data_IF_631334002044
#
_entry.id   IF_631334002044
#
_cell.length_a   1.000
_cell.length_b   1.000
_cell.length_c   1.000
_cell.angle_alpha   90.00
_cell.angle_beta   90.00
_cell.angle_gamma   90.00
#
_symmetry.space_group_name_H-M   'P 1'
#
loop_
_entity.id
_entity.type
_entity.pdbx_description
1 polymer ?
#
# COMPACT_ATOMS: atom_id res chain seq x y z
N UNK A 1 3.02 -27.34 -22.70
CA UNK A 1 2.27 -26.35 -21.57
C UNK A 1 2.09 -24.77 -22.04
N UNK A 2 1.06 -24.37 -22.53
CA UNK A 2 1.06 -22.77 -23.11
C UNK A 2 0.83 -21.86 -21.44
N UNK A 3 2.35 -21.35 -21.12
CA UNK A 3 1.98 -20.24 -20.04
C UNK A 3 1.08 -19.36 -20.49
N UNK A 4 0.02 -19.20 -20.05
CA UNK A 4 -0.78 -18.35 -20.52
C UNK A 4 -0.56 -16.83 -20.63
N UNK A 5 -1.17 -15.77 -20.95
CA UNK A 5 -0.73 -14.46 -21.21
C UNK A 5 -0.48 -13.65 -19.26
N UNK A 6 -1.02 -14.82 -18.58
CA UNK A 6 -0.71 -13.87 -16.98
C UNK A 6 0.59 -13.78 -16.58
N UNK A 7 1.54 -14.86 -17.37
CA UNK A 7 2.94 -15.23 -16.86
C UNK A 7 3.75 -14.04 -17.38
N UNK A 8 3.30 -13.87 -18.77
CA UNK A 8 3.85 -12.77 -19.39
C UNK A 8 3.71 -11.20 -19.03
N UNK A 9 2.71 -10.74 -18.63
CA UNK A 9 2.27 -9.97 -18.08
C UNK A 9 3.17 -9.65 -16.53
N UNK A 10 2.98 -10.68 -15.80
CA UNK A 10 3.39 -10.62 -13.96
C UNK A 10 5.24 -9.99 -14.67
N UNK A 11 5.92 -10.61 -15.53
CA UNK A 11 7.52 -10.48 -15.51
C UNK A 11 7.92 -8.96 -16.05
N UNK A 12 6.33 -7.67 -16.27
CA UNK A 12 6.54 -6.55 -16.71
C UNK A 12 6.61 -5.26 -16.05
N UNK A 13 5.84 -6.22 -14.52
CA UNK A 13 5.82 -5.44 -13.52
C UNK A 13 7.05 -5.29 -12.68
N UNK A 14 7.50 -3.91 -12.04
CA UNK A 14 8.95 -4.01 -11.44
C UNK A 14 8.61 -3.39 -10.55
N UNK A 15 9.71 -3.67 -9.58
CA UNK A 15 9.46 -3.00 -8.04
C UNK A 15 9.78 -1.77 -7.72
N UNK A 16 8.36 -1.17 -6.92
CA UNK A 16 9.37 0.02 -6.41
C UNK A 16 9.81 0.69 -5.71
N UNK A 17 10.65 1.35 -5.68
CA UNK A 17 11.38 1.54 -4.05
C UNK A 17 10.99 2.76 -4.10
N UNK A 18 10.16 3.05 -2.39
CA UNK A 18 9.65 4.17 -1.92
C UNK A 18 10.66 5.13 -1.77
N UNK A 19 10.27 6.61 -1.40
CA UNK A 19 11.17 7.67 -1.16
C UNK A 19 11.00 7.07 0.28
N UNK A 20 12.05 7.94 1.32
CA UNK A 20 12.07 7.77 2.87
C UNK A 20 10.59 8.19 2.78
N UNK A 21 9.75 7.91 4.30
CA UNK A 21 8.54 8.21 4.97
C UNK A 21 9.15 9.51 5.34
N UNK A 22 8.01 10.36 5.34
CA UNK A 22 8.48 12.04 6.14
C UNK A 22 8.07 11.25 7.26
N UNK A 23 8.39 11.40 8.70
CA UNK A 23 8.29 11.49 10.38
C UNK A 23 8.15 12.56 11.06
N UNK A 24 8.35 13.53 10.14
CA UNK A 24 7.68 15.14 10.85
C UNK A 24 7.02 16.00 10.25
N UNK A 25 6.07 17.04 10.72
CA UNK A 25 5.41 17.80 10.22
C UNK A 25 3.80 17.07 10.49
N UNK A 26 3.23 17.45 9.62
CA UNK A 26 1.98 17.20 9.53
C UNK A 26 0.83 17.91 10.24
N UNK A 27 -0.80 17.24 10.34
CA UNK A 27 -1.80 18.12 11.02
C UNK A 27 -1.57 17.48 12.77
N UNK A 28 -1.69 17.96 13.73
CA UNK A 28 -1.87 17.43 15.18
C UNK A 28 -2.56 16.41 14.99
N UNK A 29 -2.28 15.59 15.70
CA UNK A 29 -3.14 14.29 15.79
C UNK A 29 -4.81 14.96 16.01
N UNK A 30 -5.33 15.80 16.96
CA UNK A 30 -6.88 15.86 17.29
C UNK A 30 -7.09 16.87 16.14
N UNK A 31 -6.89 17.61 15.41
CA UNK A 31 -7.24 18.23 14.33
C UNK A 31 -7.93 17.03 13.01
N UNK A 32 -6.69 15.86 12.87
CA UNK A 32 -7.20 14.83 12.02
C UNK A 32 -7.87 13.84 12.63
N UNK A 33 -8.16 13.93 13.78
CA UNK A 33 -9.23 12.81 14.42
C UNK A 33 -10.67 13.95 14.08
N UNK A 34 -10.95 14.98 14.60
CA UNK A 34 -11.66 15.98 14.66
C UNK A 34 -12.61 15.59 12.84
N UNK A 35 -12.12 15.94 12.23
CA UNK A 35 -11.99 16.15 10.93
C UNK A 35 -12.22 14.86 10.05
N UNK A 36 -11.80 13.81 10.62
CA UNK A 36 -11.80 12.05 9.86
C UNK A 36 -13.35 12.06 9.93
N UNK A 37 -13.63 11.46 8.40
CA UNK A 37 -14.90 11.01 8.22
C UNK A 37 -14.54 9.85 6.92
N UNK A 38 -15.87 9.16 7.14
CA UNK A 38 -14.97 7.92 6.00
C UNK A 38 -15.97 8.74 4.48
N UNK A 39 -15.06 8.93 3.80
CA UNK A 39 -15.33 8.71 2.39
C UNK A 39 -15.44 8.01 1.22
N UNK A 40 -16.44 8.36 0.16
CA UNK A 40 -16.56 6.73 -0.74
C UNK A 40 -16.88 7.50 -2.43
N UNK A 41 -16.14 8.69 -2.44
CA UNK A 41 -15.72 9.33 -3.31
C UNK A 41 -14.45 9.72 -3.39
N UNK A 42 -13.59 9.38 -4.55
CA UNK A 42 -12.10 9.75 -4.66
C UNK A 42 -11.60 9.98 -6.00
N UNK A 43 -10.66 11.17 -6.05
CA UNK A 43 -9.93 11.75 -6.75
C UNK A 43 -9.40 10.27 -7.92
N UNK A 44 -9.63 10.80 -9.48
CA UNK A 44 -9.22 9.76 -10.18
C UNK A 44 -7.90 10.12 -10.66
N UNK A 45 -6.99 10.87 -9.93
CA UNK A 45 -5.45 11.66 -9.73
C UNK A 45 -4.70 10.04 -8.88
N UNK A 46 -3.81 10.02 -9.43
CA UNK A 46 -2.59 8.64 -8.78
C UNK A 46 -2.08 9.66 -7.24
N UNK A 47 -2.26 8.49 -6.39
CA UNK A 47 -1.25 9.32 -5.56
C UNK A 47 -0.10 9.55 -5.18
N UNK A 48 0.33 10.44 -4.86
CA UNK A 48 2.02 10.54 -4.76
C UNK A 48 2.43 9.85 -4.19
N UNK A 49 3.44 9.09 -4.74
CA UNK A 49 4.69 8.19 -3.88
C UNK A 49 5.26 8.96 -2.71
N UNK A 50 5.04 9.64 -2.23
CA UNK A 50 5.38 10.49 -1.23
C UNK A 50 4.52 10.10 0.41
N UNK A 51 3.20 10.47 -0.32
CA UNK A 51 1.92 9.88 0.43
C UNK A 51 1.67 8.56 0.77
N UNK A 52 1.60 7.76 -0.48
CA UNK A 52 2.16 6.61 -0.62
C UNK A 52 3.20 5.55 0.57
N UNK A 53 4.28 6.21 0.60
CA UNK A 53 5.33 5.36 1.55
C UNK A 53 4.45 6.25 2.74
N UNK A 54 4.55 7.66 3.31
CA UNK A 54 4.10 7.75 4.65
C UNK A 54 2.90 6.81 5.10
N UNK A 55 2.03 6.59 4.35
CA UNK A 55 0.87 6.07 4.46
C UNK A 55 1.33 4.37 4.90
N UNK A 56 2.12 3.71 4.04
CA UNK A 56 2.88 2.34 4.37
C UNK A 56 3.77 2.20 5.47
N UNK A 57 4.47 3.56 5.57
CA UNK A 57 4.99 3.61 6.89
C UNK A 57 4.40 3.79 7.77
N UNK A 58 3.63 4.54 8.13
CA UNK A 58 2.57 4.57 9.14
C UNK A 58 1.54 3.43 9.35
N UNK A 59 1.08 2.41 8.54
CA UNK A 59 0.33 1.44 8.60
C UNK A 59 1.19 -0.06 9.10
N UNK A 60 2.37 -0.05 8.95
CA UNK A 60 3.30 -1.11 9.17
C UNK A 60 5.03 -1.20 9.08
N UNK A 61 5.27 0.05 8.99
CA UNK A 61 6.45 0.32 8.78
C UNK A 61 7.35 0.15 9.51
N UNK A 62 8.44 -0.07 9.60
CA UNK A 62 10.03 -0.24 10.75
C UNK A 62 10.36 0.93 11.35
N UNK A 63 9.97 0.95 12.20
CA UNK A 63 10.23 2.60 12.96
C UNK A 63 11.73 2.24 13.94
N UNK A 64 11.70 1.34 14.13
CA UNK A 64 12.63 1.15 14.94
C UNK A 64 14.27 -0.13 14.74
N UNK A 65 15.35 0.01 15.39
CA UNK A 65 16.65 -0.73 15.16
C UNK A 65 16.83 -1.80 15.07
N UNK A 66 15.29 -2.61 16.02
CA UNK A 66 15.74 -4.40 15.87
C UNK A 66 14.47 -4.81 14.83
N UNK A 67 14.09 -4.09 13.98
CA UNK A 67 13.23 -4.19 13.16
C UNK A 67 11.75 -4.40 13.34
N UNK A 68 11.02 -3.86 14.50
CA UNK A 68 9.67 -3.79 15.23
C UNK A 68 9.34 -2.30 14.55
N UNK A 69 7.66 -2.78 14.09
CA UNK A 69 6.81 -2.02 13.41
C UNK A 69 6.31 -1.29 13.91
N UNK A 70 5.28 -0.04 13.16
CA UNK A 70 4.33 1.22 13.88
C UNK A 70 3.40 0.84 14.59
N UNK A 71 3.17 -0.70 13.85
CA UNK A 71 1.66 -1.76 14.66
C UNK A 71 2.81 -2.59 15.24
N UNK A 72 1.73 -2.92 16.59
CA UNK A 72 2.17 -4.17 17.24
C UNK A 72 1.91 -5.33 16.76
N UNK A 73 2.43 -6.39 17.23
CA UNK A 73 2.21 -7.72 16.82
C UNK A 73 2.61 -8.66 17.83
N UNK A 74 1.72 -9.66 18.43
CA UNK A 74 2.12 -10.70 19.61
C UNK A 74 3.72 -11.44 19.36
N UNK A 75 4.32 -11.30 20.19
CA UNK A 75 5.62 -11.90 20.30
C UNK A 75 6.69 -11.30 19.00
N UNK A 76 5.78 -10.55 18.42
CA UNK A 76 7.05 -9.92 17.36
C UNK A 76 6.98 -11.17 15.84
N UNK A 77 5.79 -11.60 15.49
CA UNK A 77 5.65 -12.33 14.60
C UNK A 77 5.49 -11.46 13.28
N UNK A 78 5.09 -10.33 13.20
CA UNK A 78 4.29 -9.85 11.89
C UNK A 78 3.85 -10.24 11.29
N UNK A 79 2.94 -11.04 11.80
CA UNK A 79 2.16 -12.17 10.91
C UNK A 79 0.72 -11.37 9.71
N UNK A 80 0.68 -10.11 9.61
CA UNK A 80 0.37 -8.93 8.73
C UNK A 80 1.03 -8.74 7.42
N UNK A 81 0.41 -9.00 6.41
CA UNK A 81 0.73 -8.60 5.25
C UNK A 81 0.09 -7.51 5.15
N UNK A 82 0.74 -6.54 3.72
CA UNK A 82 -0.02 -5.40 3.09
C UNK A 82 -0.22 -5.59 2.01
N UNK A 83 -0.95 -5.87 0.66
CA UNK A 83 -1.14 -5.75 -0.69
C UNK A 83 -1.36 -4.56 -0.25
N UNK A 84 -0.87 -3.81 -1.72
CA UNK A 84 -0.98 -2.36 -2.86
C UNK A 84 -1.79 -2.52 -4.01
N UNK A 85 -2.44 -2.49 -4.06
CA UNK A 85 -3.08 -2.52 -5.58
C UNK A 85 -3.63 -1.19 -6.61
N UNK A 86 -2.88 -1.28 -7.18
CA UNK A 86 -2.58 -0.03 -8.21
C UNK A 86 -3.29 -0.30 -9.61
N UNK A 87 -3.54 0.56 -10.67
CA UNK A 87 -4.27 0.12 -11.57
C UNK A 87 -3.64 -0.62 -12.41
N UNK A 88 -2.01 -0.26 -12.44
CA UNK A 88 -0.80 -1.23 -13.00
C UNK A 88 -1.07 -2.37 -12.28
N UNK A 89 -1.00 -2.99 -11.44
CA UNK A 89 -1.02 -4.13 -10.21
C UNK A 89 -0.74 -4.21 -8.93
N UNK A 90 -0.72 -5.63 -8.23
CA UNK A 90 -1.05 -5.65 -7.39
C UNK A 90 0.39 -5.99 -6.71
N UNK A 91 1.07 -5.36 -5.57
CA UNK A 91 2.12 -5.21 -5.13
C UNK A 91 2.70 -5.82 -3.62
N UNK A 92 3.05 -6.55 -2.86
CA UNK A 92 3.95 -6.70 -1.66
C UNK A 92 4.53 -5.70 -0.96
N UNK A 93 3.60 -4.82 -0.05
CA UNK A 93 4.63 -3.71 0.85
C UNK A 93 5.86 -4.61 1.56
N UNK A 94 7.26 -4.62 1.23
CA UNK A 94 8.70 -5.02 1.94
C UNK A 94 8.94 -3.31 3.00
N UNK A 95 8.43 -4.10 3.88
CA UNK A 95 8.67 -3.01 5.09
C UNK A 95 10.11 -2.49 5.43
N UNK A 96 11.14 -3.69 5.56
CA UNK A 96 12.50 -4.04 5.83
C UNK A 96 13.16 -2.77 4.68
N UNK A 97 12.80 -3.16 3.45
CA UNK A 97 13.51 -2.60 2.56
C UNK A 97 12.56 -1.31 1.82
N UNK A 98 11.25 -0.78 2.51
CA UNK A 98 10.84 0.48 2.32
C UNK A 98 10.13 0.60 0.54
N UNK A 99 9.90 -0.81 0.04
CA UNK A 99 9.49 -1.65 -0.90
C UNK A 99 8.50 -1.82 -1.59
N UNK A 100 7.82 -1.67 -2.48
CA UNK A 100 6.90 -2.61 -3.39
C UNK A 100 7.23 -3.86 -4.11
N UNK A 101 7.01 -4.79 -3.51
CA UNK A 101 7.25 -5.96 -4.48
C UNK A 101 6.13 -6.36 -5.41
N UNK A 102 6.68 -7.03 -6.85
CA UNK A 102 5.73 -6.91 -7.93
C UNK A 102 5.11 -8.14 -7.19
N UNK A 103 3.49 -8.62 -7.35
CA UNK A 103 2.83 -9.55 -7.09
C UNK A 103 2.15 -10.20 -8.79
N UNK A 104 1.09 -9.41 -9.15
CA UNK A 104 0.38 -9.99 -10.38
C UNK A 104 0.05 -8.18 -11.13
N UNK A 105 0.39 -8.43 -12.59
CA UNK A 105 -0.19 -7.29 -12.98
C UNK A 105 -1.40 -7.17 -13.42
N UNK A 106 -2.06 -5.72 -14.11
CA UNK A 106 -3.27 -5.38 -14.65
C UNK A 106 -3.75 -4.84 -13.18
N UNK A 107 -5.20 -4.52 -13.69
CA UNK A 107 -5.66 -3.62 -12.87
C UNK A 107 -6.99 -4.97 -11.79
N UNK A 108 -6.39 -4.88 -10.90
CA UNK A 108 -6.78 -5.60 -9.54
C UNK A 108 -7.91 -5.06 -9.17
N UNK A 109 -8.16 -3.48 -8.58
CA UNK A 109 -8.50 -2.90 -7.77
C UNK A 109 -10.00 -3.18 -7.67
N UNK A 110 -10.65 -3.90 -8.72
CA UNK A 110 -12.40 -4.17 -8.55
C UNK A 110 -12.39 -5.32 -7.59
N UNK A 111 -11.62 -6.26 -7.06
CA UNK A 111 -11.97 -7.52 -6.68
C UNK A 111 -11.30 -7.43 -5.49
N UNK A 112 -10.99 -6.52 -4.82
CA UNK A 112 -10.59 -6.01 -3.23
C UNK A 112 -11.58 -5.79 -2.32
N UNK A 113 -12.95 -5.51 -2.82
CA UNK A 113 -13.87 -5.71 -2.24
C UNK A 113 -15.32 -5.49 -2.84
N UNK A 114 -16.15 -5.33 -2.42
CA UNK A 114 -17.78 -5.32 -3.24
C UNK A 114 -18.21 -4.09 -3.02
N UNK A 115 -17.76 -3.23 -2.79
CA UNK A 115 -18.11 -1.43 -3.26
C UNK A 115 -17.70 -1.24 -4.53
N UNK A 116 -18.86 -0.75 -5.28
CA UNK A 116 -18.26 -0.15 -6.50
C UNK A 116 -17.08 0.58 -6.50
N UNK A 117 -16.34 1.31 -5.51
CA UNK A 117 -15.95 2.63 -5.20
C UNK A 117 -14.62 1.71 -5.55
N UNK A 118 -14.47 0.70 -4.71
CA UNK A 118 -13.02 0.12 -4.55
C UNK A 118 -12.74 0.26 -6.13
N UNK A 119 -12.95 -0.12 -7.81
CA UNK A 119 -12.63 -0.02 -8.97
C UNK A 119 -12.21 0.95 -8.88
N UNK A 120 -12.60 2.05 -8.45
CA UNK A 120 -11.94 3.68 -9.29
C UNK A 120 -11.08 4.07 -8.33
N UNK A 121 -11.04 4.11 -6.92
CA UNK A 121 -10.23 4.15 -6.10
C UNK A 121 -8.72 4.47 -6.64
N UNK A 122 -7.89 5.73 -6.43
CA UNK A 122 -6.33 5.76 -6.93
C UNK A 122 -5.54 4.24 -6.04
N UNK A 123 -5.81 3.81 -5.13
CA UNK A 123 -5.05 2.64 -4.34
C UNK A 123 -6.15 1.99 -3.66
N UNK A 124 -5.70 0.77 -3.25
CA UNK A 124 -6.82 -0.03 -1.89
C UNK A 124 -5.18 -0.77 -1.34
N UNK A 125 -5.64 -0.59 -0.05
CA UNK A 125 -4.72 -1.25 0.68
C UNK A 125 -5.71 -2.78 1.30
N UNK A 126 -5.16 -3.95 1.42
CA UNK A 126 -5.45 -5.15 1.60
C UNK A 126 -4.42 -6.22 2.61
#
# INVERSE_FOLDING_TARGET
>A
MLLGPYAAAAQSLKPVQLPAPRTEGGKPLMDVLKSRQSARVFSTDALPQQVLSNLLWAAFGVNRPDGRRTAPSARNWQEIDIYVVLPEGAYLYDAKSHALKPVVAGDHRAVTGTQAYVATAPVNLV
#
